data_IF_339626310885
#
_entry.id   IF_339626310885
#
_cell.length_a   1.000
_cell.length_b   1.000
_cell.length_c   1.000
_cell.angle_alpha   90.00
_cell.angle_beta   90.00
_cell.angle_gamma   90.00
#
_symmetry.space_group_name_H-M   'P 1'
#
loop_
_entity.id
_entity.type
_entity.pdbx_description
1 polymer ?
#
# COMPACT_ATOMS: atom_id res chain seq x y z
N UNK A 1 14.00 15.15 -10.58
CA UNK A 1 14.47 16.51 -10.00
C UNK A 1 13.46 17.64 -10.49
N UNK A 2 12.26 17.49 -10.79
CA UNK A 2 11.60 18.43 -11.92
C UNK A 2 10.07 19.14 -10.94
N UNK A 3 10.46 19.25 -9.63
CA UNK A 3 8.96 19.99 -9.02
C UNK A 3 9.49 21.48 -9.57
N UNK A 4 11.21 21.61 -9.00
CA UNK A 4 11.33 23.08 -9.06
C UNK A 4 10.95 23.84 -10.32
N UNK A 5 10.59 22.96 -11.75
CA UNK A 5 10.96 23.51 -12.93
C UNK A 5 9.29 23.69 -13.27
N UNK A 6 8.34 22.41 -12.81
CA UNK A 6 7.01 22.68 -12.48
C UNK A 6 6.31 23.99 -11.84
N UNK A 7 6.90 24.44 -11.12
CA UNK A 7 6.55 25.92 -10.18
C UNK A 7 7.44 27.26 -10.49
N UNK A 8 7.34 27.03 -11.25
CA UNK A 8 9.00 28.29 -12.03
C UNK A 8 9.76 28.72 -11.00
N UNK A 9 10.63 27.91 -10.52
CA UNK A 9 10.99 28.38 -8.84
C UNK A 9 12.61 29.38 -9.47
N UNK A 10 12.32 30.54 -8.72
CA UNK A 10 13.51 31.44 -9.20
C UNK A 10 13.96 31.99 -7.60
N UNK A 11 15.15 31.35 -7.77
CA UNK A 11 16.04 31.03 -6.48
C UNK A 11 16.65 32.09 -6.28
N UNK A 12 16.83 33.16 -5.45
CA UNK A 12 17.75 34.21 -5.29
C UNK A 12 18.91 33.68 -3.92
N UNK A 13 20.26 33.39 -4.45
CA UNK A 13 20.99 33.31 -3.50
C UNK A 13 21.56 34.64 -2.80
N UNK A 14 21.43 35.49 -3.33
CA UNK A 14 21.85 36.70 -2.40
C UNK A 14 21.00 36.84 -1.78
N UNK A 15 19.77 36.83 -1.76
CA UNK A 15 18.47 37.40 -0.96
C UNK A 15 17.83 36.33 0.40
N UNK A 16 18.85 35.04 -0.60
CA UNK A 16 18.34 34.05 0.61
C UNK A 16 17.09 33.21 0.39
N UNK A 17 16.49 33.67 -0.86
CA UNK A 17 14.91 33.92 -1.17
C UNK A 17 14.65 32.64 -2.49
N UNK A 18 13.66 32.03 -2.08
CA UNK A 18 12.93 31.30 -3.01
C UNK A 18 11.91 31.85 -3.54
N UNK A 19 11.31 31.96 -4.78
CA UNK A 19 10.30 32.17 -5.12
C UNK A 19 9.51 31.05 -5.68
N UNK A 20 8.23 30.82 -5.63
CA UNK A 20 7.40 29.97 -6.53
C UNK A 20 6.08 30.42 -6.51
N UNK A 21 5.98 29.94 -8.21
CA UNK A 21 4.55 30.58 -8.77
C UNK A 21 3.56 29.21 -8.53
N UNK A 22 2.22 29.66 -7.71
CA UNK A 22 1.26 28.58 -7.52
C UNK A 22 0.49 28.75 -8.91
N UNK A 23 -0.13 27.71 -8.88
CA UNK A 23 -1.25 27.57 -10.54
C UNK A 23 -2.24 28.15 -10.56
N UNK A 24 -2.39 29.26 -9.59
CA UNK A 24 -3.35 30.21 -9.96
C UNK A 24 -2.39 31.75 -10.10
N UNK A 25 -1.26 31.89 -10.06
CA UNK A 25 -0.62 32.70 -10.43
C UNK A 25 0.04 33.35 -9.22
N UNK A 26 -0.18 33.25 -7.99
CA UNK A 26 0.08 33.54 -6.82
C UNK A 26 1.37 33.11 -6.35
N UNK A 27 2.04 34.34 -6.34
CA UNK A 27 4.00 33.85 -5.89
C UNK A 27 3.88 33.72 -3.85
N UNK A 28 4.47 32.09 -3.60
CA UNK A 28 4.66 32.12 -2.70
C UNK A 28 6.36 32.27 -2.14
N UNK A 29 6.68 33.59 -1.47
CA UNK A 29 7.94 33.40 -0.87
C UNK A 29 8.10 33.31 -0.10
N UNK A 30 9.33 32.39 0.21
CA UNK A 30 9.95 31.29 1.16
C UNK A 30 11.02 32.62 1.15
N UNK A 31 11.29 33.11 2.69
CA UNK A 31 12.34 34.02 2.79
C UNK A 31 12.87 33.47 3.79
N UNK A 32 14.56 33.13 4.10
CA UNK A 32 15.13 32.81 5.17
C UNK A 32 15.30 33.73 6.31
N UNK A 33 14.42 33.80 6.88
CA UNK A 33 14.75 34.69 8.26
C UNK A 33 15.92 34.39 8.90
N UNK A 34 16.73 35.51 9.38
CA UNK A 34 18.02 35.15 10.21
C UNK A 34 17.88 34.58 11.67
N UNK A 35 16.70 33.46 12.14
CA UNK A 35 16.84 32.69 12.88
C UNK A 35 16.21 31.63 12.74
N UNK A 36 17.23 30.69 12.39
CA UNK A 36 17.53 29.17 12.35
C UNK A 36 18.70 28.87 13.40
N UNK A 37 18.82 29.54 14.60
CA UNK A 37 20.11 28.56 15.52
C UNK A 37 19.22 27.49 16.38
N UNK A 38 18.19 27.14 16.09
CA UNK A 38 17.89 25.79 16.90
C UNK A 38 17.43 24.69 16.42
N UNK A 39 16.61 24.34 15.21
CA UNK A 39 16.59 23.41 14.49
C UNK A 39 17.84 22.22 14.14
N UNK A 40 18.31 21.80 14.58
CA UNK A 40 19.41 20.63 14.37
C UNK A 40 18.21 19.76 13.47
N UNK A 41 18.48 20.09 11.91
CA UNK A 41 17.89 19.17 11.19
C UNK A 41 18.79 17.80 11.36
N UNK A 42 18.26 17.09 11.34
CA UNK A 42 18.73 15.14 12.00
C UNK A 42 18.58 14.38 10.41
N UNK A 43 19.50 13.83 10.25
CA UNK A 43 19.24 12.47 8.97
C UNK A 43 18.00 11.59 9.17
N UNK A 44 17.51 10.93 8.14
CA UNK A 44 16.42 10.09 8.89
C UNK A 44 16.87 8.61 9.31
N UNK A 45 18.22 8.25 9.70
CA UNK A 45 19.16 7.34 10.34
C UNK A 45 19.25 7.74 11.55
N UNK A 46 19.31 9.01 11.65
CA UNK A 46 19.64 9.74 13.49
C UNK A 46 18.34 9.83 14.01
N UNK A 47 16.88 10.17 13.41
CA UNK A 47 15.96 10.26 13.61
C UNK A 47 15.06 8.84 14.18
N UNK A 48 15.65 7.90 13.49
CA UNK A 48 15.19 6.49 13.87
C UNK A 48 16.25 6.02 15.01
N UNK A 49 16.99 6.57 15.30
CA UNK A 49 17.85 5.55 16.25
C UNK A 49 17.27 7.18 17.71
N UNK A 50 16.66 8.18 17.50
CA UNK A 50 16.39 8.70 18.45
C UNK A 50 14.69 8.61 19.40
N UNK A 51 13.96 8.36 18.15
CA UNK A 51 13.01 7.57 18.21
C UNK A 51 12.96 5.91 18.90
N UNK A 52 14.31 5.32 18.50
CA UNK A 52 14.39 3.77 19.00
C UNK A 52 15.12 3.87 20.86
N UNK A 53 15.66 5.30 21.21
CA UNK A 53 15.69 5.46 22.58
C UNK A 53 14.72 5.89 23.51
N UNK A 54 13.21 6.20 22.69
CA UNK A 54 12.31 6.63 23.61
C UNK A 54 12.12 8.38 23.47
N UNK A 55 12.82 9.10 22.77
CA UNK A 55 12.73 10.30 21.56
C UNK A 55 10.98 10.45 21.55
N UNK A 56 10.93 11.27 21.80
CA UNK A 56 8.90 11.59 21.52
C UNK A 56 9.12 12.12 20.34
N UNK A 57 8.45 11.65 18.94
CA UNK A 57 8.49 12.08 17.82
C UNK A 57 6.74 13.16 17.32
N UNK A 58 7.21 13.68 16.45
CA UNK A 58 5.79 14.20 16.09
C UNK A 58 5.88 14.01 14.21
N UNK A 59 4.54 13.79 13.95
CA UNK A 59 5.14 13.67 11.87
C UNK A 59 3.76 14.81 11.64
N UNK A 60 4.83 15.86 11.11
CA UNK A 60 3.72 17.18 10.75
C UNK A 60 3.56 16.37 8.96
N UNK A 61 2.29 17.05 8.36
CA UNK A 61 2.35 16.56 6.79
C UNK A 61 1.06 17.62 6.56
N UNK A 62 1.30 18.33 5.26
CA UNK A 62 0.70 19.09 4.98
C UNK A 62 -0.34 18.09 3.75
N UNK A 63 -2.13 18.38 3.55
CA UNK A 63 -2.82 17.59 3.06
C UNK A 63 -4.02 18.91 2.27
N UNK A 64 -3.56 18.28 1.17
CA UNK A 64 -4.93 19.48 0.59
C UNK A 64 -5.99 18.83 0.40
N UNK A 65 -6.83 19.75 1.11
CA UNK A 65 -7.98 19.24 1.53
C UNK A 65 -8.99 19.77 0.08
N UNK A 66 -8.47 20.28 -1.17
CA UNK A 66 -9.33 20.14 -1.90
C UNK A 66 -9.00 19.21 -2.84
N UNK A 67 -8.02 18.64 -2.92
CA UNK A 67 -8.08 17.76 -3.76
C UNK A 67 -9.21 16.40 -3.18
N UNK A 68 -10.11 15.62 -3.51
CA UNK A 68 -10.64 14.85 -3.32
C UNK A 68 -9.99 13.52 -3.04
N UNK A 69 -9.98 12.82 -2.27
CA UNK A 69 -9.43 11.31 -2.07
C UNK A 69 -8.73 10.66 -2.72
N UNK A 70 -7.25 11.21 -2.74
CA UNK A 70 -6.97 10.48 -4.07
C UNK A 70 -7.35 9.31 -4.00
N UNK A 71 -8.01 8.90 -5.57
CA UNK A 71 -7.87 7.24 -5.31
C UNK A 71 -6.70 6.87 -5.21
N UNK A 72 -6.82 5.39 -4.88
CA UNK A 72 -6.24 4.43 -4.96
C UNK A 72 -4.48 4.72 -6.14
N UNK A 73 -5.43 4.70 -7.43
CA UNK A 73 -5.30 4.74 -9.11
C UNK A 73 -4.26 6.07 -9.24
N UNK A 74 -4.35 6.99 -8.68
CA UNK A 74 -3.32 7.93 -8.80
C UNK A 74 -1.87 8.42 -8.02
N UNK A 75 -1.49 6.82 -7.28
CA UNK A 75 -0.36 6.90 -6.65
C UNK A 75 -0.13 6.06 -7.52
N UNK A 76 1.67 6.39 -8.38
CA UNK A 76 1.92 6.49 -9.73
C UNK A 76 2.36 5.01 -9.43
N UNK A 77 2.84 4.05 -8.26
CA UNK A 77 3.36 2.98 -7.66
C UNK A 77 2.26 1.94 -8.21
N UNK A 78 0.87 2.45 -7.70
CA UNK A 78 -0.28 1.88 -7.27
C UNK A 78 -0.89 1.18 -9.25
N UNK A 79 -1.15 2.63 -9.43
CA UNK A 79 -1.31 2.53 -11.12
C UNK A 79 -0.58 1.88 -12.21
N UNK A 80 0.94 1.67 -11.74
CA UNK A 80 1.95 0.72 -12.57
C UNK A 80 1.65 -0.46 -11.91
N UNK A 81 1.29 -1.20 -11.58
CA UNK A 81 0.86 -2.48 -10.93
C UNK A 81 -0.81 -2.85 -10.63
N UNK A 82 -1.92 -1.92 -11.53
CA UNK A 82 -2.80 -1.98 -10.77
C UNK A 82 -3.79 -3.30 -11.41
N UNK A 83 -2.89 -4.06 -11.99
CA UNK A 83 -3.16 -5.63 -12.95
C UNK A 83 -3.07 -6.34 -11.16
N UNK A 84 -1.85 -6.53 -10.44
CA UNK A 84 -1.47 -7.17 -9.22
C UNK A 84 -2.40 -6.88 -8.18
N UNK A 85 -2.75 -5.60 -8.08
CA UNK A 85 -4.00 -5.26 -6.81
C UNK A 85 -5.93 -4.92 -7.76
N UNK A 86 -6.50 -6.31 -7.95
CA UNK A 86 -7.79 -5.87 -8.41
C UNK A 86 -8.40 -6.22 -7.12
N UNK A 87 -9.46 -5.40 -7.43
CA UNK A 87 -10.84 -4.52 -6.11
C UNK A 87 -11.52 -6.19 -5.90
N UNK A 88 -11.34 -7.04 -6.85
CA UNK A 88 -11.89 -8.86 -6.69
C UNK A 88 -10.89 -9.70 -7.24
N UNK A 89 -10.47 -10.73 -5.99
CA UNK A 89 -10.08 -11.96 -6.98
C UNK A 89 -10.36 -12.19 -8.25
N UNK A 90 -9.94 -12.48 -9.41
CA UNK A 90 -10.37 -12.98 -10.45
C UNK A 90 -9.84 -14.51 -10.21
N UNK A 91 -10.82 -15.23 -10.19
CA UNK A 91 -10.66 -16.70 -10.46
C UNK A 91 -8.86 -17.14 -9.88
N UNK A 92 -9.23 -18.19 -9.80
CA UNK A 92 -7.78 -19.41 -10.46
C UNK A 92 -7.17 -18.83 -11.54
N UNK A 93 -6.04 -18.19 -11.99
CA UNK A 93 -5.37 -18.52 -12.93
C UNK A 93 -5.25 -19.98 -13.19
N UNK A 94 -5.57 -20.13 -14.47
CA UNK A 94 -5.73 -21.94 -14.56
C UNK A 94 -4.26 -22.12 -15.21
N UNK A 95 -3.50 -20.15 -16.02
CA UNK A 95 -2.10 -21.22 -16.71
C UNK A 95 -1.16 -20.70 -15.73
N UNK A 96 -0.81 -21.61 -14.91
CA UNK A 96 0.40 -21.64 -13.73
C UNK A 96 1.68 -21.75 -14.68
N UNK A 97 2.87 -21.23 -15.04
CA UNK A 97 4.23 -21.64 -15.55
C UNK A 97 4.50 -22.97 -14.81
N UNK A 98 3.72 -23.05 -13.62
CA UNK A 98 4.93 -23.82 -12.84
C UNK A 98 3.65 -24.65 -11.48
N UNK A 99 3.79 -26.17 -11.59
CA UNK A 99 2.70 -27.05 -11.36
C UNK A 99 3.23 -27.02 -9.44
N UNK A 100 2.35 -26.85 -8.73
CA UNK A 100 2.37 -26.69 -7.15
C UNK A 100 2.18 -28.22 -6.64
N UNK A 101 3.45 -29.34 -6.70
CA UNK A 101 3.71 -30.36 -6.12
C UNK A 101 3.55 -30.66 -4.77
N UNK A 102 3.08 -31.28 -3.38
CA UNK A 102 3.09 -31.48 -2.52
C UNK A 102 3.83 -32.79 -2.58
N UNK A 103 5.05 -32.31 -1.60
CA UNK A 103 6.09 -33.66 -1.60
C UNK A 103 5.27 -34.18 0.03
N UNK A 104 5.16 -35.52 -0.22
CA UNK A 104 4.72 -36.25 1.28
C UNK A 104 6.12 -36.65 1.59
N UNK A 105 6.49 -36.79 3.24
CA UNK A 105 6.82 -37.59 3.71
C UNK A 105 6.78 -39.26 3.66
N UNK A 106 8.06 -39.84 2.89
CA UNK A 106 7.85 -41.45 3.09
C UNK A 106 7.05 -41.95 4.24
N UNK A 107 5.94 -42.94 3.56
CA UNK A 107 4.97 -43.85 4.64
C UNK A 107 4.07 -42.92 5.17
N UNK A 108 4.14 -42.06 4.76
CA UNK A 108 2.55 -40.68 5.07
C UNK A 108 1.40 -41.58 4.38
N UNK A 109 0.21 -41.81 5.08
CA UNK A 109 -1.05 -42.16 4.42
C UNK A 109 -2.09 -41.30 4.40
N UNK A 110 -3.48 -41.31 3.41
CA UNK A 110 -3.98 -40.02 3.49
C UNK A 110 -4.88 -40.31 4.73
N UNK A 111 -5.39 -39.33 4.93
CA UNK A 111 -6.35 -38.87 6.24
C UNK A 111 -7.77 -38.50 6.04
N UNK A 112 -8.83 -39.79 6.48
CA UNK A 112 -10.08 -39.44 6.35
C UNK A 112 -10.90 -38.63 7.89
N UNK A 113 -10.90 -37.55 8.04
CA UNK A 113 -11.51 -37.13 9.28
C UNK A 113 -13.24 -36.62 8.97
N UNK A 114 -13.84 -37.16 9.67
CA UNK A 114 -15.36 -36.53 9.58
C UNK A 114 -15.45 -35.14 10.08
N UNK A 115 -16.50 -34.48 9.03
CA UNK A 115 -16.62 -33.21 9.24
C UNK A 115 -16.98 -32.41 10.25
N UNK A 116 -16.59 -31.33 11.22
CA UNK A 116 -17.33 -30.61 12.63
C UNK A 116 -18.81 -30.56 12.40
N UNK A 117 -19.71 -30.87 13.30
CA UNK A 117 -21.26 -30.83 13.63
C UNK A 117 -20.85 -29.23 13.86
N UNK A 118 -21.70 -28.73 12.87
CA UNK A 118 -22.06 -27.52 12.78
C UNK A 118 -23.84 -26.61 13.06
N UNK A 119 -23.59 -25.70 13.51
CA UNK A 119 -25.19 -24.94 13.76
C UNK A 119 -26.40 -24.99 12.06
N UNK A 120 -27.12 -25.09 12.24
CA UNK A 120 -27.67 -25.15 10.77
C UNK A 120 -27.46 -23.23 10.28
N UNK A 121 -27.20 -22.01 10.79
CA UNK A 121 -26.84 -21.12 10.61
C UNK A 121 -25.44 -20.80 9.74
N UNK A 122 -24.39 -21.55 10.56
CA UNK A 122 -23.14 -21.49 9.83
C UNK A 122 -22.86 -22.19 8.90
N UNK A 123 -23.71 -22.91 8.62
CA UNK A 123 -24.09 -24.17 7.37
C UNK A 123 -24.34 -23.79 6.43
N UNK A 124 -25.03 -22.75 6.24
CA UNK A 124 -25.89 -22.15 5.36
C UNK A 124 -24.98 -21.30 5.01
N UNK A 125 -24.04 -20.24 5.86
CA UNK A 125 -23.23 -19.21 5.75
C UNK A 125 -21.90 -20.35 4.97
N UNK A 126 -21.07 -21.13 5.24
CA UNK A 126 -20.47 -22.06 4.64
C UNK A 126 -20.92 -22.49 3.88
N UNK A 127 -22.31 -23.32 2.87
CA UNK A 127 -22.32 -23.15 1.76
C UNK A 127 -22.33 -21.90 0.51
N UNK A 128 -22.33 -20.18 1.18
CA UNK A 128 -22.63 -19.42 0.14
C UNK A 128 -21.48 -19.36 -0.14
N UNK A 129 -19.91 -19.82 0.74
CA UNK A 129 -19.14 -19.28 0.64
C UNK A 129 -18.44 -20.67 -0.47
N UNK A 130 -18.44 -21.65 -0.25
CA UNK A 130 -18.36 -22.78 -1.53
C UNK A 130 -18.84 -22.89 -2.33
N UNK A 131 -19.84 -22.07 -2.47
CA UNK A 131 -20.75 -21.67 -3.71
C UNK A 131 -19.77 -20.87 -4.74
N UNK A 132 -19.53 -19.42 -4.07
CA UNK A 132 -18.84 -18.57 -4.54
C UNK A 132 -17.50 -18.63 -5.03
N UNK A 133 -16.58 -19.70 -4.14
CA UNK A 133 -15.43 -19.95 -4.60
C UNK A 133 -15.58 -21.13 -5.89
N UNK A 134 -16.51 -22.01 -5.93
CA UNK A 134 -16.94 -22.67 -7.03
C UNK A 134 -17.18 -21.93 -8.08
N UNK A 135 -17.99 -20.71 -8.15
CA UNK A 135 -18.45 -20.14 -9.53
C UNK A 135 -17.17 -19.23 -10.18
N UNK A 136 -16.54 -18.70 -8.90
CA UNK A 136 -15.16 -18.47 -9.47
C UNK A 136 -13.84 -19.37 -9.46
N UNK A 137 -14.13 -20.38 -9.51
CA UNK A 137 -13.19 -21.91 -10.16
C UNK A 137 -12.20 -22.10 -8.93
N UNK A 138 -12.07 -21.38 -7.87
CA UNK A 138 -11.45 -22.04 -6.90
C UNK A 138 -11.34 -23.18 -6.00
N UNK A 139 -12.56 -24.14 -6.42
CA UNK A 139 -12.59 -25.40 -5.79
C UNK A 139 -13.01 -25.96 -6.95
N UNK A 140 -13.32 -27.37 -6.55
CA UNK A 140 -14.03 -28.38 -7.52
C UNK A 140 -13.90 -29.39 -6.81
N UNK A 141 -15.65 -30.13 -7.40
CA UNK A 141 -16.07 -31.61 -6.46
C UNK A 141 -14.58 -32.70 -6.85
N UNK A 142 -14.18 -33.13 -5.67
CA UNK A 142 -12.81 -34.56 -5.68
C UNK A 142 -13.31 -35.56 -5.26
N UNK A 143 -12.68 -36.61 -5.33
CA UNK A 143 -13.02 -37.90 -4.83
C UNK A 143 -11.58 -38.23 -3.95
N UNK A 144 -11.19 -37.98 -2.86
CA UNK A 144 -9.87 -38.14 -2.27
C UNK A 144 -10.19 -39.38 -1.73
N UNK A 145 -9.39 -39.94 -1.82
CA UNK A 145 -9.10 -41.66 -0.83
C UNK A 145 -8.87 -40.98 0.81
#
# INVERSE_FOLDING_TARGET
MDWLILHDAIVNCRRRQIVLKWQNGETVRIESDRFVSAANIISTFSTQKCVRKGCEAYLAYILDTRTSKLKLESIPTINDFADVFPEELLGLLLVRDIDFAIDLVLRTSPISISPYRMAPTKLKELKALLQELSDRGFVLPSFSP
#
